data_IF_744884024536
#
_entry.id   IF_744884024536
#
_cell.length_a   1.000
_cell.length_b   1.000
_cell.length_c   1.000
_cell.angle_alpha   90.00
_cell.angle_beta   90.00
_cell.angle_gamma   90.00
#
_symmetry.space_group_name_H-M   'P 1'
#
loop_
_entity.id
_entity.type
_entity.pdbx_description
1 polymer ?
#
# COMPACT_ATOMS: atom_id res chain seq x y z
N UNK A 1 -2.16 27.07 10.97
CA UNK A 1 -3.08 27.03 10.19
C UNK A 1 -3.65 26.18 9.67
N UNK A 2 -4.96 25.66 9.66
CA UNK A 2 -5.34 23.84 9.80
C UNK A 2 -5.66 23.90 7.82
N UNK A 3 -5.07 22.98 7.36
CA UNK A 3 -5.45 22.44 6.12
C UNK A 3 -6.74 21.46 5.92
N UNK A 4 -7.72 21.29 5.36
CA UNK A 4 -8.55 20.79 5.46
C UNK A 4 -8.36 19.03 4.22
N UNK A 5 -6.81 19.30 3.66
CA UNK A 5 -7.16 18.70 2.75
C UNK A 5 -5.77 18.28 2.78
N UNK A 6 -5.00 17.46 1.55
CA UNK A 6 -3.53 16.62 1.55
C UNK A 6 -2.71 16.51 2.35
N UNK A 7 -0.98 16.15 2.30
CA UNK A 7 -0.80 16.04 3.36
C UNK A 7 -0.43 16.46 5.04
N UNK A 8 -0.87 17.57 5.24
CA UNK A 8 -1.24 18.28 6.16
C UNK A 8 -2.87 18.33 6.82
N UNK A 9 -3.29 17.49 6.29
CA UNK A 9 -4.83 17.34 6.96
C UNK A 9 -4.73 16.94 8.32
N UNK A 10 -5.22 17.72 8.99
CA UNK A 10 -5.36 17.86 10.77
C UNK A 10 -4.52 18.31 11.07
N UNK A 11 -3.17 18.65 10.80
CA UNK A 11 -1.73 19.19 11.80
C UNK A 11 -1.96 21.12 11.35
N UNK A 12 -1.23 21.22 12.26
CA UNK A 12 -1.13 22.73 12.73
C UNK A 12 -0.05 22.76 11.44
N UNK A 13 -0.36 23.36 10.31
CA UNK A 13 1.28 23.75 9.53
C UNK A 13 0.81 25.41 9.69
N UNK A 14 2.40 25.80 9.56
CA UNK A 14 2.53 27.37 9.27
C UNK A 14 2.59 28.09 7.49
N UNK A 15 2.44 28.64 7.53
CA UNK A 15 2.51 29.66 6.39
C UNK A 15 3.89 29.75 5.48
N UNK A 16 4.85 29.54 5.88
CA UNK A 16 6.32 29.51 5.43
C UNK A 16 6.58 27.73 4.86
N UNK A 17 5.95 26.82 5.88
CA UNK A 17 5.76 25.12 5.39
C UNK A 17 4.89 25.26 3.92
N UNK A 18 3.97 25.72 3.93
CA UNK A 18 2.59 25.80 3.27
C UNK A 18 3.25 26.53 1.91
N UNK A 19 4.08 27.15 1.67
CA UNK A 19 4.79 28.07 0.51
C UNK A 19 6.14 27.45 -0.11
N UNK A 20 6.69 26.39 0.78
CA UNK A 20 7.76 25.64 0.74
C UNK A 20 7.76 23.67 0.47
N UNK A 21 6.05 23.42 0.81
CA UNK A 21 5.52 22.65 0.31
C UNK A 21 5.33 21.79 -0.93
N UNK A 22 5.24 20.68 -1.32
CA UNK A 22 5.45 20.45 -2.80
C UNK A 22 4.21 21.08 -3.43
N UNK A 23 3.00 21.70 -2.57
CA UNK A 23 1.52 22.05 -3.61
C UNK A 23 2.08 23.62 -4.62
N UNK A 24 3.20 24.46 -3.95
CA UNK A 24 3.45 25.59 -5.00
C UNK A 24 4.79 25.26 -5.52
N UNK A 25 4.68 25.46 -6.97
CA UNK A 25 5.81 24.84 -8.04
C UNK A 25 7.23 26.83 -7.52
N UNK A 26 8.42 26.37 -7.95
CA UNK A 26 9.42 27.07 -7.76
C UNK A 26 9.42 28.44 -8.31
N UNK A 27 8.63 28.39 -9.41
CA UNK A 27 8.36 29.42 -10.20
C UNK A 27 7.23 30.43 -9.41
N UNK A 28 5.75 29.42 -8.76
CA UNK A 28 5.14 30.63 -7.86
C UNK A 28 5.31 30.66 -6.72
N UNK A 29 6.44 29.88 -6.09
CA UNK A 29 7.09 30.20 -4.33
C UNK A 29 7.62 31.63 -5.26
N UNK A 30 8.92 31.53 -5.84
CA UNK A 30 10.16 32.94 -6.24
C UNK A 30 8.97 34.22 -6.29
N UNK A 31 7.58 34.18 -7.41
CA UNK A 31 6.87 35.13 -7.52
C UNK A 31 6.42 35.33 -6.00
N UNK A 32 5.56 34.49 -5.23
CA UNK A 32 5.24 34.70 -3.59
C UNK A 32 5.94 35.60 -2.90
N UNK A 33 7.15 35.29 -2.90
CA UNK A 33 8.59 35.62 -1.87
C UNK A 33 8.67 37.03 -2.66
N UNK A 34 8.79 37.32 -3.74
CA UNK A 34 9.20 38.29 -4.27
C UNK A 34 8.32 39.67 -3.96
N UNK A 35 7.02 39.33 -4.73
CA UNK A 35 5.39 39.93 -4.30
C UNK A 35 5.74 40.28 -2.81
N UNK A 36 5.48 39.28 -1.68
CA UNK A 36 5.57 39.83 -0.48
C UNK A 36 6.64 40.54 -0.02
N UNK A 37 7.72 40.12 -0.41
CA UNK A 37 8.72 41.30 -0.39
C UNK A 37 8.65 42.85 -0.58
N UNK A 38 7.82 42.83 -1.63
CA UNK A 38 7.86 44.11 -2.31
C UNK A 38 6.66 44.69 -1.76
N UNK A 39 5.99 44.01 -0.94
CA UNK A 39 4.60 44.48 -0.26
C UNK A 39 3.08 45.00 -1.36
N UNK A 40 3.45 44.22 -2.26
CA UNK A 40 2.55 43.89 -2.79
C UNK A 40 1.36 42.85 -2.75
N UNK A 41 1.60 41.96 -1.84
CA UNK A 41 0.39 40.99 -1.80
C UNK A 41 1.01 40.97 0.02
N UNK A 42 -0.29 41.28 0.53
CA UNK A 42 -0.48 40.84 2.11
C UNK A 42 -0.03 39.37 2.60
N UNK A 43 0.40 39.03 3.96
CA UNK A 43 0.36 37.72 4.15
C UNK A 43 -0.85 36.58 4.23
N UNK A 44 -1.91 37.84 4.27
CA UNK A 44 -3.34 36.68 4.31
C UNK A 44 -3.75 36.68 3.00
N UNK A 45 -3.05 37.18 1.50
CA UNK A 45 -3.24 36.98 0.58
C UNK A 45 -1.99 35.57 0.01
N UNK A 46 -1.40 35.81 0.48
CA UNK A 46 0.00 34.66 0.21
C UNK A 46 -0.85 33.14 1.20
N UNK A 47 -1.58 33.18 2.18
CA UNK A 47 -2.01 32.30 3.39
C UNK A 47 -3.08 31.77 1.78
N UNK A 48 -3.93 32.69 1.92
CA UNK A 48 -5.45 32.51 1.05
C UNK A 48 -5.18 31.44 -0.82
N UNK A 49 -4.18 32.39 -0.87
CA UNK A 49 -3.12 31.77 -2.57
C UNK A 49 -2.45 30.09 -2.40
N UNK A 50 -1.84 30.03 -1.38
CA UNK A 50 -1.51 28.38 -1.28
C UNK A 50 -2.07 27.32 -0.75
N UNK A 51 -3.51 27.82 0.66
CA UNK A 51 -4.42 27.72 1.01
C UNK A 51 -5.15 27.15 -0.06
N UNK A 52 -5.73 27.76 -1.29
CA UNK A 52 -6.27 27.29 -2.55
C UNK A 52 -5.68 26.87 -3.67
N UNK A 53 -4.24 26.56 -4.01
CA UNK A 53 -3.51 26.01 -4.60
C UNK A 53 -3.47 24.49 -3.61
N UNK A 54 -3.53 24.26 -2.59
CA UNK A 54 -3.38 23.15 -2.07
C UNK A 54 -4.66 22.19 -2.11
N UNK A 55 -6.17 23.28 -1.68
CA UNK A 55 -7.09 22.11 -1.92
C UNK A 55 -7.44 22.01 -3.69
N UNK A 56 -7.07 23.22 -4.40
CA UNK A 56 -7.13 22.17 -5.96
C UNK A 56 -6.46 21.40 -6.34
N UNK A 57 -5.32 21.12 -6.28
CA UNK A 57 -4.54 20.26 -6.33
C UNK A 57 -4.71 18.98 -6.07
N UNK A 58 -5.71 19.12 -4.69
CA UNK A 58 -6.34 18.07 -3.67
C UNK A 58 -7.62 17.88 -4.54
N UNK A 59 -8.52 18.29 -4.69
CA UNK A 59 -9.41 18.21 -5.52
C UNK A 59 -9.36 17.17 -7.00
N UNK A 60 -8.43 17.72 -7.38
CA UNK A 60 -8.31 16.45 -9.50
C UNK A 60 -7.91 15.90 -8.68
N UNK A 61 -8.56 14.93 -9.24
CA UNK A 61 -8.23 13.11 -8.84
C UNK A 61 -7.07 12.95 -10.23
N UNK A 62 -6.01 12.80 -9.81
CA UNK A 62 -4.60 12.18 -10.17
C UNK A 62 -5.81 11.54 -11.38
N UNK A 63 -5.53 11.61 -12.65
CA UNK A 63 -5.92 10.56 -13.65
C UNK A 63 -5.59 9.22 -13.54
N UNK A 64 -3.89 9.17 -13.44
CA UNK A 64 -3.44 7.95 -12.64
C UNK A 64 -3.27 7.50 -11.73
N UNK A 65 -4.03 6.35 -11.78
CA UNK A 65 -4.18 5.41 -10.56
C UNK A 65 -3.26 4.02 -10.46
N UNK A 66 -2.98 3.38 -9.76
CA UNK A 66 -2.25 2.17 -9.11
C UNK A 66 -2.69 0.92 -8.37
N UNK A 67 -3.02 0.34 -8.88
CA UNK A 67 -3.40 -1.36 -8.31
C UNK A 67 -2.25 -1.55 -7.25
N UNK A 68 -3.12 -1.17 -6.04
CA UNK A 68 -2.34 -1.74 -4.49
C UNK A 68 -3.14 -3.12 -4.24
N UNK A 69 -2.69 -3.67 -2.96
CA UNK A 69 -3.28 -4.77 -2.93
C UNK A 69 -4.13 -5.17 -2.83
N UNK A 70 -5.63 -4.15 -2.29
CA UNK A 70 -6.83 -4.22 -2.29
C UNK A 70 -8.08 -2.50 -2.62
N UNK A 71 -6.95 -2.16 -2.97
CA UNK A 71 -7.53 -0.26 -3.43
C UNK A 71 -6.69 -0.25 -4.48
N UNK A 72 -7.22 1.02 -5.55
CA UNK A 72 -6.63 1.66 -6.52
C UNK A 72 -6.16 3.06 -5.62
N UNK A 73 -4.70 3.12 -6.05
CA UNK A 73 -4.06 4.47 -5.51
C UNK A 73 -3.90 5.83 -6.29
N UNK A 74 -3.87 6.92 -6.09
CA UNK A 74 -4.00 8.26 -6.86
C UNK A 74 -2.56 7.74 -6.85
N UNK A 75 -2.36 8.84 -8.26
CA UNK A 75 -0.06 9.00 -7.73
C UNK A 75 -0.19 10.02 -6.85
N UNK A 76 -1.04 10.86 -6.56
CA UNK A 76 -1.21 11.72 -5.35
C UNK A 76 -0.89 11.10 -4.00
N UNK A 77 -1.73 9.93 -3.70
CA UNK A 77 -0.65 8.83 -2.75
C UNK A 77 0.09 8.43 -2.49
N UNK A 78 0.68 8.05 -4.35
CA UNK A 78 2.63 7.39 -4.16
C UNK A 78 3.09 8.57 -3.61
N UNK A 79 3.18 9.81 -3.90
CA UNK A 79 3.42 11.17 -4.03
C UNK A 79 3.88 11.58 -2.28
N UNK A 80 2.24 11.31 -1.29
CA UNK A 80 2.48 11.65 -0.16
C UNK A 80 3.17 10.69 0.67
N UNK A 81 3.21 9.54 0.13
CA UNK A 81 3.97 8.27 0.96
C UNK A 81 5.20 8.30 0.58
N UNK A 82 5.25 9.23 -0.76
CA UNK A 82 7.76 9.67 -0.56
C UNK A 82 7.93 8.65 -1.50
N UNK A 83 6.74 7.72 -2.30
CA UNK A 83 7.54 6.69 -3.12
C UNK A 83 7.84 6.76 -4.78
N UNK A 84 7.05 8.09 -4.90
CA UNK A 84 7.78 8.95 -6.31
C UNK A 84 7.95 10.43 -5.51
N UNK A 85 8.74 11.35 -6.43
CA UNK A 85 8.99 12.09 -6.15
C UNK A 85 8.36 13.38 -7.12
N UNK A 86 8.22 14.95 -6.94
CA UNK A 86 7.57 15.59 -7.50
C UNK A 86 7.54 15.75 -9.06
N UNK A 87 8.69 15.07 -9.45
CA UNK A 87 9.54 14.86 -11.11
C UNK A 87 8.38 14.07 -11.62
N UNK A 88 8.42 12.73 -11.05
CA UNK A 88 7.61 11.78 -11.57
C UNK A 88 6.12 11.90 -11.12
N UNK A 89 5.30 12.48 -10.57
CA UNK A 89 3.84 13.18 -10.65
C UNK A 89 3.44 14.34 -11.47
N UNK A 90 4.34 14.74 -11.92
CA UNK A 90 4.30 16.24 -13.07
C UNK A 90 4.38 15.41 -14.38
N UNK A 91 5.44 14.90 -14.55
CA UNK A 91 5.61 13.43 -15.80
C UNK A 91 4.72 12.79 -15.94
N UNK A 92 3.71 12.10 -14.77
CA UNK A 92 2.70 11.51 -14.52
C UNK A 92 1.49 12.18 -15.42
N UNK A 93 1.30 13.58 -14.65
CA UNK A 93 0.41 14.36 -14.87
C UNK A 93 -0.06 15.12 -16.57
N UNK A 94 1.61 15.35 -16.78
CA UNK A 94 1.32 15.64 -17.96
C UNK A 94 1.62 14.05 -19.09
N UNK A 95 1.74 13.33 -18.73
CA UNK A 95 1.11 11.94 -19.90
C UNK A 95 2.86 11.57 -20.73
N UNK A 96 3.78 12.27 -20.06
CA UNK A 96 5.08 11.82 -20.54
C UNK A 96 5.90 10.62 -19.87
N UNK A 97 5.31 10.09 -18.85
CA UNK A 97 5.55 8.78 -17.98
C UNK A 97 4.07 7.89 -18.38
N UNK A 98 3.99 6.74 -18.03
CA UNK A 98 2.51 6.02 -18.41
C UNK A 98 2.40 5.42 -16.69
N UNK A 99 1.55 4.94 -16.05
CA UNK A 99 1.27 4.27 -14.94
C UNK A 99 1.89 2.84 -14.38
N UNK A 100 2.32 1.95 -16.19
CA UNK A 100 3.22 1.15 -16.00
C UNK A 100 4.59 1.07 -15.59
N UNK A 101 5.14 2.28 -15.75
CA UNK A 101 6.05 2.55 -16.55
C UNK A 101 6.87 2.97 -14.53
N UNK A 102 5.83 3.89 -13.99
CA UNK A 102 5.90 4.00 -12.58
C UNK A 102 5.89 2.94 -11.95
N UNK A 103 4.60 2.30 -12.07
CA UNK A 103 4.53 0.57 -11.14
C UNK A 103 5.74 -0.21 -11.31
N UNK A 104 6.50 -0.17 -12.48
CA UNK A 104 7.20 -1.08 -12.55
C UNK A 104 8.70 -1.16 -12.08
N UNK A 105 8.89 0.28 -11.62
CA UNK A 105 10.15 0.74 -10.84
C UNK A 105 9.77 0.18 -9.73
N UNK A 106 11.44 -0.35 -8.93
CA UNK A 106 11.84 -1.24 -8.26
C UNK A 106 11.05 -0.99 -7.06
N UNK A 107 11.31 0.02 -6.62
CA UNK A 107 10.53 0.75 -5.07
C UNK A 107 9.26 0.90 -4.75
N UNK A 108 8.80 1.36 -6.17
CA UNK A 108 7.41 1.29 -6.19
C UNK A 108 6.58 0.14 -6.22
N UNK A 109 7.22 -0.41 -7.21
CA UNK A 109 6.65 -2.49 -7.19
C UNK A 109 6.48 -2.69 -5.65
N UNK A 110 7.92 -2.93 -5.33
CA UNK A 110 8.19 -3.60 -3.67
C UNK A 110 7.17 -3.20 -2.42
N UNK A 111 6.24 -1.82 -2.96
CA UNK A 111 5.30 -1.31 -2.47
C UNK A 111 4.28 -1.26 -2.10
N UNK A 112 3.99 -1.31 -3.19
CA UNK A 112 2.44 -1.80 -4.23
C UNK A 112 2.01 -2.98 -4.26
N UNK A 113 3.15 -4.41 -4.39
CA UNK A 113 3.06 -5.54 -4.62
C UNK A 113 4.07 -6.56 -4.03
N UNK A 114 4.52 -5.58 -3.08
CA UNK A 114 5.67 -6.75 -2.63
C UNK A 114 7.11 -7.29 -3.05
N UNK A 115 7.91 -7.62 -2.07
CA UNK A 115 8.77 -8.18 -2.64
C UNK A 115 8.91 -9.70 -3.17
N UNK A 116 10.12 -10.17 -3.14
CA UNK A 116 10.11 -12.09 -3.49
C UNK A 116 9.01 -12.62 -2.48
N UNK A 117 8.42 -13.45 -2.87
CA UNK A 117 7.60 -14.44 -2.10
C UNK A 117 8.02 -15.63 -2.58
N UNK A 118 7.06 -16.92 -1.48
CA UNK A 118 7.36 -18.32 -2.09
C UNK A 118 6.14 -18.29 -2.71
N UNK A 119 6.52 -18.60 -3.96
CA UNK A 119 5.20 -18.57 -4.84
C UNK A 119 4.69 -19.79 -4.87
N UNK A 120 5.50 -21.21 -5.23
CA UNK A 120 4.94 -22.61 -5.67
C UNK A 120 6.25 -23.66 -5.38
N UNK A 121 6.29 -24.65 -5.97
CA UNK A 121 7.15 -25.39 -5.80
C UNK A 121 7.71 -25.77 -7.35
N UNK A 122 8.83 -26.29 -7.04
CA UNK A 122 9.72 -26.68 -8.51
C UNK A 122 10.37 -28.07 -8.36
N UNK A 123 9.75 -29.25 -9.00
CA UNK A 123 10.27 -30.31 -9.19
C UNK A 123 11.56 -30.20 -9.81
N UNK A 124 12.78 -30.86 -9.26
CA UNK A 124 14.29 -30.94 -9.71
C UNK A 124 14.73 -31.32 -10.79
N UNK A 125 14.10 -32.72 -11.00
CA UNK A 125 14.04 -33.44 -11.75
C UNK A 125 13.50 -33.29 -13.25
N UNK A 126 12.14 -33.16 -12.94
CA UNK A 126 11.22 -32.79 -14.59
C UNK A 126 11.49 -31.09 -14.69
N UNK A 127 12.02 -30.05 -13.51
CA UNK A 127 11.67 -28.81 -13.79
C UNK A 127 10.22 -28.02 -13.80
N UNK A 128 9.33 -29.63 -13.02
CA UNK A 128 7.86 -28.59 -13.27
C UNK A 128 7.61 -27.91 -12.45
N UNK A 129 6.76 -26.57 -12.17
CA UNK A 129 6.37 -25.74 -11.32
C UNK A 129 5.04 -26.22 -10.96
N UNK A 130 4.84 -25.58 -9.68
CA UNK A 130 3.22 -26.15 -9.84
C UNK A 130 3.28 -25.01 -8.48
N UNK A 131 2.21 -24.62 -7.96
CA UNK A 131 0.97 -23.65 -7.27
C UNK A 131 1.65 -24.48 -5.83
N UNK A 132 1.20 -24.02 -4.44
CA UNK A 132 1.75 -24.65 -3.14
C UNK A 132 0.00 -25.17 -3.09
N UNK A 133 -0.91 -25.17 -3.85
CA UNK A 133 -2.37 -25.66 -3.70
C UNK A 133 -2.31 -26.95 -4.46
N UNK A 134 -1.61 -27.24 -5.62
CA UNK A 134 -1.04 -27.82 -6.72
C UNK A 134 -0.02 -29.32 -5.64
N UNK A 135 0.73 -28.89 -5.50
CA UNK A 135 1.49 -29.42 -4.83
C UNK A 135 0.87 -30.08 -3.12
N UNK A 136 0.28 -28.90 -2.70
CA UNK A 136 -0.86 -30.19 -1.75
C UNK A 136 -1.60 -31.19 -2.27
N UNK A 137 -2.39 -30.92 -3.16
CA UNK A 137 -3.35 -32.18 -4.19
C UNK A 137 -2.48 -33.07 -4.62
N UNK A 138 -1.26 -33.39 -5.18
CA UNK A 138 -0.12 -34.20 -5.49
C UNK A 138 0.37 -34.43 -3.90
N UNK A 139 0.15 -34.58 -2.91
CA UNK A 139 0.43 -34.73 -2.00
C UNK A 139 2.69 -34.43 -2.06
N UNK A 140 2.56 -33.59 -2.52
CA UNK A 140 4.71 -33.52 -2.54
C UNK A 140 4.67 -32.44 -1.40
N UNK A 141 4.04 -31.46 -1.33
CA UNK A 141 3.94 -30.60 0.24
C UNK A 141 3.12 -31.36 1.74
N UNK A 142 3.02 -31.53 2.83
CA UNK A 142 2.55 -31.67 4.18
C UNK A 142 1.36 -30.61 3.71
N UNK A 143 -0.02 -31.65 4.83
CA UNK A 143 -1.17 -30.51 4.67
C UNK A 143 -0.79 -29.21 5.66
N UNK A 144 0.21 -29.65 6.86
CA UNK A 144 0.62 -28.37 7.48
C UNK A 144 1.58 -27.54 6.76
N UNK A 145 2.23 -27.90 6.09
CA UNK A 145 3.35 -26.85 5.62
C UNK A 145 2.95 -26.07 4.32
N UNK A 146 2.06 -26.87 3.25
CA UNK A 146 1.37 -25.98 2.64
C UNK A 146 0.64 -25.27 2.93
N UNK A 147 -0.61 -25.28 3.87
CA UNK A 147 -1.08 -24.15 4.69
C UNK A 147 -0.55 -22.94 5.39
N UNK A 148 0.62 -23.50 6.11
CA UNK A 148 1.53 -21.86 6.46
C UNK A 148 2.05 -21.03 5.61
N UNK A 149 2.04 -21.85 4.19
CA UNK A 149 2.94 -21.16 3.23
C UNK A 149 1.66 -20.26 2.30
N UNK A 150 0.36 -20.79 1.95
CA UNK A 150 -0.50 -20.55 1.59
C UNK A 150 -1.12 -18.92 2.47
N UNK A 151 -1.16 -19.47 4.15
CA UNK A 151 -1.56 -18.56 4.81
C UNK A 151 -0.25 -16.77 4.75
N UNK A 152 0.83 -17.59 4.50
CA UNK A 152 1.93 -16.05 4.30
C UNK A 152 1.64 -15.80 2.93
N UNK A 153 1.16 -16.23 1.76
CA UNK A 153 0.75 -15.51 0.60
C UNK A 153 -0.65 -14.74 1.02
N UNK A 154 -1.60 -15.36 1.56
CA UNK A 154 -2.61 -14.66 1.56
C UNK A 154 -2.58 -13.20 2.86
N UNK A 155 -1.46 -13.27 3.49
CA UNK A 155 -0.91 -12.41 4.43
C UNK A 155 -0.53 -11.44 4.05
N UNK A 156 0.41 -11.64 2.68
CA UNK A 156 1.30 -10.65 2.12
C UNK A 156 0.70 -10.19 0.92
N UNK A 157 -0.33 -10.48 0.65
CA UNK A 157 -1.48 -9.88 -0.31
C UNK A 157 -1.95 -10.47 -1.52
N UNK A 158 -1.33 -11.53 -1.87
CA UNK A 158 -2.30 -12.69 -3.55
C UNK A 158 -1.60 -14.31 -2.43
N UNK A 159 -2.92 -15.11 -3.41
CA UNK A 159 -2.43 -16.16 -3.60
C UNK A 159 -1.70 -16.06 -5.06
N UNK A 160 -0.89 -16.83 -5.41
CA UNK A 160 0.14 -16.92 -6.50
C UNK A 160 -0.18 -18.24 -7.16
N UNK A 161 -0.58 -18.17 -8.62
CA UNK A 161 -0.41 -19.11 -9.41
C UNK A 161 0.95 -19.01 -10.36
N UNK A 162 1.94 -19.41 -9.90
CA UNK A 162 3.66 -19.26 -10.85
C UNK A 162 3.25 -19.99 -12.50
N UNK A 163 2.54 -21.15 -12.49
CA UNK A 163 2.12 -21.47 -14.13
C UNK A 163 1.56 -20.54 -14.95
N UNK A 164 0.31 -20.14 -14.51
CA UNK A 164 -0.37 -18.93 -15.39
C UNK A 164 0.20 -17.53 -14.78
N UNK A 165 1.64 -17.25 -14.21
CA UNK A 165 2.12 -15.88 -13.28
C UNK A 165 0.52 -14.83 -12.85
N UNK A 166 -0.20 -15.51 -11.88
CA UNK A 166 -1.88 -14.87 -11.76
C UNK A 166 -1.59 -14.70 -10.41
N UNK A 167 -1.64 -13.44 -9.86
CA UNK A 167 -1.80 -13.33 -8.66
C UNK A 167 -3.80 -13.03 -8.14
N UNK A 168 -3.99 -13.49 -7.36
CA UNK A 168 -5.57 -14.04 -6.96
C UNK A 168 -5.63 -13.44 -5.34
N UNK A 169 -6.75 -12.59 -5.12
CA UNK A 169 -7.68 -13.02 -3.69
C UNK A 169 -8.01 -14.11 -3.32
N UNK A 170 -8.05 -14.36 -2.43
CA UNK A 170 -8.45 -15.34 -1.41
C UNK A 170 -9.25 -16.00 -2.13
N UNK A 171 -10.81 -15.31 -2.46
CA UNK A 171 -11.83 -15.36 -2.68
C UNK A 171 -11.86 -15.82 -4.57
N UNK A 172 -10.80 -15.18 -5.40
CA UNK A 172 -10.84 -15.42 -6.53
C UNK A 172 -10.10 -17.04 -6.94
N UNK A 173 -8.89 -17.63 -6.28
CA UNK A 173 -8.42 -18.50 -6.07
C UNK A 173 -9.61 -19.77 -5.47
N UNK A 174 -10.39 -19.11 -4.48
CA UNK A 174 -11.59 -20.30 -4.22
C UNK A 174 -12.82 -20.97 -5.57
N UNK A 175 -12.64 -19.76 -5.97
CA UNK A 175 -13.65 -19.70 -7.20
C UNK A 175 -13.03 -20.39 -8.19
N UNK A 176 -11.36 -20.30 -8.50
CA UNK A 176 -10.97 -20.99 -9.53
C UNK A 176 -10.40 -22.43 -9.04
N UNK A 177 -11.00 -22.98 -7.97
CA UNK A 177 -10.88 -24.77 -7.47
C UNK A 177 -9.32 -24.67 -7.16
N UNK A 178 -9.13 -23.47 -6.66
CA UNK A 178 -7.29 -24.00 -6.01
C UNK A 178 -7.98 -24.47 -4.62
N UNK A 179 -8.60 -25.02 -3.83
CA UNK A 179 -8.61 -24.94 -2.20
C UNK A 179 -9.99 -25.64 -2.54
N UNK A 180 -9.98 -26.42 -1.01
CA UNK A 180 -11.59 -26.51 -0.49
C UNK A 180 -12.37 -25.34 0.26
N UNK A 181 -13.75 -25.42 0.87
CA UNK A 181 -14.08 -24.52 1.77
C UNK A 181 -12.95 -24.30 3.38
N UNK A 182 -12.90 -25.29 3.64
CA UNK A 182 -12.33 -25.72 4.80
C UNK A 182 -10.77 -24.40 4.55
N UNK A 183 -9.77 -25.13 3.97
CA UNK A 183 -8.89 -24.06 4.05
C UNK A 183 -9.21 -22.57 3.18
N UNK A 184 -10.48 -22.64 2.48
CA UNK A 184 -10.77 -20.94 2.25
C UNK A 184 -11.23 -20.12 3.39
N UNK A 185 -12.04 -20.84 4.91
CA UNK A 185 -12.11 -20.10 5.72
C UNK A 185 -10.86 -19.64 6.61
N UNK A 186 -9.80 -20.24 6.78
CA UNK A 186 -8.74 -19.96 7.26
C UNK A 186 -7.67 -18.92 6.75
N UNK A 187 -7.59 -19.04 5.21
CA UNK A 187 -6.95 -18.20 4.29
C UNK A 187 -7.86 -16.68 4.41
N UNK A 188 -8.91 -16.34 4.43
CA UNK A 188 -10.19 -15.19 4.55
C UNK A 188 -9.57 -14.84 6.41
N UNK A 189 -8.98 -15.85 6.74
CA UNK A 189 -8.81 -15.49 7.93
C UNK A 189 -7.02 -14.80 8.48
N UNK A 190 -6.46 -15.20 7.35
CA UNK A 190 -5.19 -14.58 7.05
C UNK A 190 -4.81 -13.62 6.32
N UNK A 191 -5.85 -13.71 5.12
CA UNK A 191 -6.26 -12.38 4.62
C UNK A 191 -6.70 -10.79 4.82
N UNK A 192 -6.87 -10.69 6.42
CA UNK A 192 -7.06 -9.72 7.31
C UNK A 192 -6.06 -9.53 7.56
N UNK A 193 -4.81 -9.80 7.62
CA UNK A 193 -3.40 -9.27 7.18
C UNK A 193 -3.56 -8.19 6.58
N UNK A 194 -4.10 -8.25 5.41
CA UNK A 194 -4.36 -7.25 4.38
C UNK A 194 -5.15 -6.37 4.38
N UNK A 195 -6.24 -6.83 4.24
CA UNK A 195 -7.93 -5.85 4.55
C UNK A 195 -8.04 -5.37 5.71
N UNK A 196 -7.77 -5.88 7.00
CA UNK A 196 -8.06 -4.91 7.92
C UNK A 196 -8.61 -5.87 8.84
N UNK A 197 -8.66 -6.48 10.34
CA UNK A 197 -9.48 -6.63 11.30
C UNK A 197 -10.20 -5.78 11.78
N UNK A 198 -11.96 -5.74 11.34
CA UNK A 198 -12.58 -5.56 12.04
C UNK A 198 -12.66 -5.47 13.52
N UNK A 199 -12.09 -3.89 14.49
CA UNK A 199 -12.47 -4.27 16.01
C UNK A 199 -14.07 -4.22 16.33
N UNK A 200 -14.43 -5.23 17.18
CA UNK A 200 -15.99 -5.63 17.57
C UNK A 200 -16.50 -4.87 18.39
N UNK A 201 -15.29 -3.09 18.58
CA UNK A 201 -16.42 -2.35 19.40
C UNK A 201 -16.15 -0.82 19.28
N UNK A 202 -15.25 -0.66 17.80
CA UNK A 202 -15.69 0.50 17.05
C UNK A 202 -16.45 0.18 15.89
N UNK A 203 -16.40 -1.25 15.34
CA UNK A 203 -16.22 -1.10 13.89
C UNK A 203 -15.25 -0.63 12.84
N UNK A 204 -14.11 -0.30 13.11
CA UNK A 204 -13.01 0.30 12.67
C UNK A 204 -12.26 -1.23 12.30
N UNK A 205 -11.63 -0.50 10.64
CA UNK A 205 -10.86 -1.93 10.46
C UNK A 205 -9.23 -0.91 11.07
N UNK A 206 -8.66 -2.05 11.93
CA UNK A 206 -7.51 -2.05 12.70
C UNK A 206 -6.32 -3.33 11.93
N UNK A 207 -5.23 -2.74 12.28
CA UNK A 207 -3.81 -3.34 11.35
C UNK A 207 -3.70 -4.91 12.46
N UNK A 208 -2.97 -5.91 11.35
CA UNK A 208 -2.60 -7.26 12.06
C UNK A 208 -1.64 -6.88 13.82
N UNK A 209 -1.31 -5.74 13.87
CA UNK A 209 -0.40 -5.52 14.94
C UNK A 209 -1.13 -5.07 16.12
N UNK A 210 -2.52 -4.20 15.58
CA UNK A 210 -3.55 -4.05 16.66
C UNK A 210 -4.59 -5.35 16.86
N UNK A 211 -4.43 -5.67 16.04
CA UNK A 211 -5.59 -7.15 16.18
C UNK A 211 -5.03 -7.93 17.21
N UNK A 212 -3.57 -7.91 17.33
CA UNK A 212 -2.50 -9.20 18.06
C UNK A 212 -2.68 -7.97 19.80
N UNK A 213 -2.82 -6.53 19.63
CA UNK A 213 -2.42 -6.37 21.05
C UNK A 213 -4.42 -6.35 21.47
N UNK A 214 -5.13 -6.43 20.86
CA UNK A 214 -6.17 -6.73 21.39
C UNK A 214 -6.88 -8.21 21.75
N UNK A 215 -5.87 -8.85 21.54
CA UNK A 215 -6.57 -10.47 21.48
C UNK A 215 -7.64 -10.60 20.35
N UNK A 216 -7.41 -10.23 19.28
CA UNK A 216 -8.20 -10.40 18.33
C UNK A 216 -7.97 -11.87 17.18
N UNK A 217 -6.66 -12.27 17.30
CA UNK A 217 -5.78 -13.52 16.66
C UNK A 217 -4.94 -13.92 17.64
N UNK A 218 -4.66 -15.46 17.64
CA UNK A 218 -3.78 -16.28 18.57
C UNK A 218 -2.51 -15.71 18.06
N UNK A 219 -1.42 -15.04 19.04
CA UNK A 219 -0.26 -14.53 19.09
C UNK A 219 0.51 -14.78 17.89
N UNK A 220 1.12 -15.89 18.72
CA UNK A 220 1.73 -17.34 17.66
C UNK A 220 1.16 -17.01 15.87
N UNK A 221 -0.03 -17.04 15.36
CA UNK A 221 -0.34 -16.97 14.28
C UNK A 221 0.18 -15.56 13.70
N UNK A 222 -0.35 -14.41 14.76
CA UNK A 222 0.30 -13.14 14.34
C UNK A 222 1.33 -12.75 13.76
N UNK A 223 2.57 -13.42 14.86
CA UNK A 223 3.75 -13.10 15.07
C UNK A 223 4.25 -13.97 13.12
N UNK A 224 3.67 -15.08 12.74
CA UNK A 224 4.33 -15.46 11.98
C UNK A 224 3.76 -14.86 10.47
N UNK A 225 2.63 -13.79 10.95
CA UNK A 225 2.09 -13.28 9.62
C UNK A 225 2.99 -11.98 9.74
N UNK A 226 2.84 -11.42 10.80
CA UNK A 226 4.46 -9.70 10.23
C UNK A 226 5.45 -10.40 9.98
N UNK A 227 5.84 -11.74 10.29
CA UNK A 227 8.03 -12.12 9.86
C UNK A 227 7.09 -11.90 8.39
N UNK A 228 6.32 -12.64 7.86
CA UNK A 228 5.61 -13.12 6.11
C UNK A 228 5.62 -11.70 5.53
N UNK A 229 4.89 -10.64 6.22
CA UNK A 229 5.29 -9.27 5.53
C UNK A 229 6.11 -8.38 5.21
N UNK A 230 7.19 -8.61 6.60
CA UNK A 230 8.79 -7.93 6.48
C UNK A 230 9.50 -8.28 5.78
N UNK A 231 9.66 -9.82 5.65
CA UNK A 231 10.45 -10.29 4.76
C UNK A 231 9.57 -10.23 3.57
N UNK A 232 8.71 -9.77 3.09
CA UNK A 232 8.20 -9.54 1.75
C UNK A 232 8.17 -7.80 1.51
N UNK A 233 8.94 -7.23 2.03
CA UNK A 233 8.76 -5.95 1.98
C UNK A 233 8.37 -4.48 3.43
N UNK A 234 7.92 -4.79 4.35
CA UNK A 234 7.42 -4.34 4.91
C UNK A 234 5.98 -4.37 5.57
N UNK A 235 5.50 -4.17 6.55
CA UNK A 235 3.74 -4.21 6.94
C UNK A 235 2.66 -3.51 6.03
N UNK A 236 1.92 -4.60 6.28
CA UNK A 236 0.94 -3.70 5.68
C UNK A 236 -0.10 -3.05 6.23
N UNK A 237 -0.43 -1.53 5.84
CA UNK A 237 -1.67 -0.87 5.92
C UNK A 237 -2.73 -0.93 5.47
N UNK A 238 -4.01 -1.73 6.16
CA UNK A 238 -5.36 -1.94 5.66
C UNK A 238 -6.11 -1.01 5.38
N UNK A 239 -6.11 0.34 5.49
CA UNK A 239 -6.44 1.37 5.30
C UNK A 239 -6.41 1.89 3.86
N UNK A 240 -4.64 2.08 3.98
CA UNK A 240 -4.10 2.65 2.78
C UNK A 240 -3.83 1.81 1.33
N UNK A 241 -3.90 0.47 2.01
CA UNK A 241 -3.50 -0.92 1.18
C UNK A 241 -2.05 -0.87 0.69
N UNK A 242 -1.23 -0.95 1.17
CA UNK A 242 0.52 -0.79 0.84
C UNK A 242 1.18 -1.15 1.94
N UNK A 243 2.24 -0.89 1.68
CA UNK A 243 3.36 -1.69 2.41
C UNK A 243 3.89 -0.17 3.26
N UNK A 244 4.31 -0.29 4.45
CA UNK A 244 5.21 0.70 4.76
C UNK A 244 6.42 0.07 5.66
N UNK A 245 7.87 0.71 5.50
CA UNK A 245 9.18 0.21 6.32
C UNK A 245 8.77 0.07 7.68
N UNK A 246 9.35 -1.03 8.19
CA UNK A 246 8.76 -1.90 9.33
C UNK A 246 8.98 -0.78 10.71
N UNK A 247 10.08 -0.11 10.51
CA UNK A 247 10.54 1.48 11.33
C UNK A 247 9.67 2.89 11.32
N UNK A 248 9.05 2.94 10.12
CA UNK A 248 7.81 3.76 9.73
C UNK A 248 6.62 3.15 10.75
N UNK A 249 6.31 2.04 10.64
CA UNK A 249 4.96 1.56 11.30
C UNK A 249 5.35 1.10 12.85
N UNK A 250 6.13 1.28 13.43
CA UNK A 250 6.45 0.93 14.79
C UNK A 250 5.78 2.31 15.37
N UNK A 251 6.36 3.70 14.66
CA UNK A 251 5.84 4.98 14.99
C UNK A 251 4.24 5.49 15.65
N UNK A 252 3.48 4.52 14.12
CA UNK A 252 1.99 4.73 14.13
C UNK A 252 1.35 3.90 14.88
N UNK A 253 1.88 2.95 15.82
CA UNK A 253 1.22 2.13 16.44
C UNK A 253 0.65 0.94 15.71
#
# INVERSE_FOLDING_TARGET
LSVQHGRFRGQRVSAWELVNSEYVSEARRRWLLQSFRRHQVSLEEVVTAVTTLVEASERQPSQATFRGLRKQLSANDLFRSQLIDRKTLDELSQGKKTVQEVAEMDHVRRYLEGGSFIAGVLIQDTREKMSISEALRRNVLRPGTALVLLEAQAATGFLIDPVENRKLTVQEAFAAGMFGRETYQKLLSAERAVTGYTDPYTGEQISLFQAMKKDLIVREHGIRLLEAQIATGGIIDPVHSHRVPADAAGARG
#
